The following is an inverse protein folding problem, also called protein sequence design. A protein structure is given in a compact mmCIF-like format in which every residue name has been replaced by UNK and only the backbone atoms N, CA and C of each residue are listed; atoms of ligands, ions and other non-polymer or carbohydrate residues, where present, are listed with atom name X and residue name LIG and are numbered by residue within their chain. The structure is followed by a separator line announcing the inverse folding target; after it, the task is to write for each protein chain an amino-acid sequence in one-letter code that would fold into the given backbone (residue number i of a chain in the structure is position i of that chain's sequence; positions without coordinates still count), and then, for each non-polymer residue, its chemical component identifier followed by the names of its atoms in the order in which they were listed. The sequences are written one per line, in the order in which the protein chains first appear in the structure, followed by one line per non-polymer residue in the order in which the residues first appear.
data_IF_139861243869
#
_entry.id   IF_139861243869
#
_cell.length_a   1.000
_cell.length_b   1.000
_cell.length_c   1.000
_cell.angle_alpha   90.00
_cell.angle_beta   90.00
_cell.angle_gamma   90.00
#
_symmetry.space_group_name_H-M   'P 1'
#
loop_
_entity.id
_entity.type
_entity.pdbx_description
1 polymer ?
#
# COMPACT_ATOMS: atom_id res chain seq x y z
N UNK A 1 17.70 14.09 5.93
CA UNK A 1 17.83 13.58 5.22
C UNK A 1 16.28 13.26 4.22
N UNK A 2 16.50 12.63 2.68
CA UNK A 2 14.90 12.81 2.63
C UNK A 2 15.03 10.98 2.22
N UNK A 3 13.73 10.18 2.19
CA UNK A 3 13.57 8.44 1.10
C UNK A 3 12.63 9.01 0.49
N UNK A 4 13.72 8.42 -0.94
CA UNK A 4 12.57 8.61 -1.97
C UNK A 4 11.91 7.74 -1.75
N UNK A 5 10.55 7.93 -3.33
CA UNK A 5 9.35 6.64 -3.25
C UNK A 5 9.75 5.69 -3.73
N UNK A 6 11.09 5.61 -4.25
CA UNK A 6 11.47 4.20 -4.85
C UNK A 6 11.86 3.27 -3.87
N UNK A 7 12.33 3.71 -2.73
CA UNK A 7 12.65 2.88 -1.71
C UNK A 7 11.28 2.00 -1.54
N UNK A 8 10.08 2.51 -1.21
CA UNK A 8 8.88 1.89 -0.42
C UNK A 8 8.20 1.30 -1.51
N UNK A 9 8.35 1.87 -3.22
CA UNK A 9 7.61 0.71 -4.08
C UNK A 9 8.34 -0.19 -4.04
N UNK A 10 9.30 0.21 -4.15
CA UNK A 10 10.74 -1.60 -4.52
C UNK A 10 9.89 -2.41 -3.84
N UNK A 11 9.79 -2.45 -2.18
CA UNK A 11 9.12 -2.89 -1.19
C UNK A 11 7.83 -3.46 -1.53
N UNK A 12 6.89 -2.50 -1.79
CA UNK A 12 5.57 -2.81 -2.28
C UNK A 12 5.43 -3.81 -3.15
N UNK A 13 6.39 -4.32 -4.40
CA UNK A 13 6.64 -4.99 -5.56
C UNK A 13 6.74 -6.12 -5.30
N UNK A 14 7.68 -6.14 -4.28
CA UNK A 14 7.90 -7.57 -3.76
C UNK A 14 6.60 -8.05 -3.49
N UNK A 15 5.32 -7.33 -2.71
CA UNK A 15 4.32 -8.11 -2.58
C UNK A 15 3.47 -8.39 -3.25
N UNK A 16 3.06 -7.33 -4.37
CA UNK A 16 2.34 -7.29 -5.26
C UNK A 16 3.13 -8.19 -6.20
N UNK A 17 1.75 -9.44 -6.85
CA UNK A 17 2.39 -10.34 -7.42
C UNK A 17 1.07 -9.93 -8.67
N UNK A 18 1.26 -9.27 -9.56
CA UNK A 18 0.10 -8.93 -10.34
C UNK A 18 0.35 -9.20 -12.09
N UNK A 19 -0.07 -9.62 -13.50
CA UNK A 19 0.33 -9.79 -14.26
C UNK A 19 0.09 -8.65 -14.86
N UNK A 20 -1.06 -7.92 -14.81
CA UNK A 20 -0.98 -6.50 -15.35
C UNK A 20 0.06 -5.39 -14.99
N UNK A 21 0.36 -5.27 -13.67
CA UNK A 21 1.67 -4.61 -13.42
C UNK A 21 3.05 -4.78 -13.85
N UNK A 22 3.02 -6.12 -14.28
CA UNK A 22 4.39 -6.71 -15.09
C UNK A 22 4.80 -6.59 -16.40
N UNK A 23 3.47 -6.34 -17.35
CA UNK A 23 3.14 -5.91 -18.57
C UNK A 23 3.09 -4.40 -18.67
N UNK A 24 2.48 -4.02 -17.52
CA UNK A 24 2.81 -2.21 -17.63
C UNK A 24 3.66 -1.78 -17.77
N UNK A 25 5.29 -2.32 -16.54
CA UNK A 25 6.41 -1.99 -16.28
C UNK A 25 7.44 -2.46 -17.42
N UNK A 26 6.83 -3.24 -18.59
CA UNK A 26 7.38 -3.79 -19.78
C UNK A 26 6.98 -3.09 -20.66
N UNK A 27 6.11 -2.22 -20.70
CA UNK A 27 5.42 -1.46 -21.98
C UNK A 27 5.58 -0.07 -21.65
N UNK A 28 5.45 0.53 -20.19
CA UNK A 28 5.95 2.00 -19.63
C UNK A 28 6.53 2.17 -18.27
N UNK A 29 7.90 2.17 -18.50
CA UNK A 29 8.05 2.33 -17.07
C UNK A 29 7.12 3.61 -16.22
N UNK A 30 7.77 4.86 -17.38
CA UNK A 30 7.06 5.84 -16.48
C UNK A 30 5.76 5.92 -15.81
N UNK A 31 4.76 5.54 -16.59
CA UNK A 31 3.51 5.31 -16.03
C UNK A 31 3.22 4.45 -14.73
N UNK A 32 3.83 2.77 -15.10
CA UNK A 32 4.11 2.32 -13.91
C UNK A 32 4.24 3.00 -12.74
N UNK A 33 5.66 3.55 -12.91
CA UNK A 33 6.31 4.36 -11.30
C UNK A 33 5.13 5.28 -11.08
N UNK A 34 4.55 6.35 -11.79
CA UNK A 34 3.26 7.10 -11.57
C UNK A 34 2.29 6.26 -10.85
N UNK A 35 1.46 5.26 -11.52
CA UNK A 35 0.56 4.58 -10.74
C UNK A 35 1.09 4.40 -9.20
N UNK A 36 2.27 3.51 -9.15
CA UNK A 36 2.20 3.31 -7.94
C UNK A 36 2.76 3.96 -7.03
N UNK A 37 3.45 4.75 -6.99
CA UNK A 37 3.38 6.30 -6.49
C UNK A 37 2.45 6.95 -6.18
N UNK A 38 0.67 6.64 -7.14
CA UNK A 38 -0.07 7.34 -6.36
C UNK A 38 -0.95 6.94 -5.46
N UNK A 39 -0.65 5.03 -5.71
CA UNK A 39 -1.06 4.28 -4.54
C UNK A 39 0.01 4.42 -3.46
N UNK A 40 1.06 4.91 -2.94
CA UNK A 40 1.97 5.19 -2.43
C UNK A 40 1.43 6.74 -1.12
N UNK A 41 1.13 7.27 -1.91
CA UNK A 41 0.25 8.84 -1.75
C UNK A 41 -1.04 8.39 -0.85
N UNK A 42 -1.43 7.59 -1.79
CA UNK A 42 -3.15 7.01 -0.85
C UNK A 42 -3.10 6.42 0.08
N UNK A 43 -1.52 5.54 0.89
CA UNK A 43 -1.68 5.15 1.27
C UNK A 43 -0.76 5.79 2.52
N UNK A 44 -0.38 7.39 2.40
CA UNK A 44 0.21 7.54 3.83
C UNK A 44 -0.89 8.51 4.84
N UNK A 45 -2.12 8.83 4.12
CA UNK A 45 -2.88 8.82 5.96
C UNK A 45 -3.13 7.88 6.49
N UNK A 46 -3.15 6.67 5.92
CA UNK A 46 -3.54 5.25 6.66
C UNK A 46 -2.19 5.17 7.91
N UNK A 47 -1.26 6.01 7.88
CA UNK A 47 0.08 5.21 8.70
C UNK A 47 -0.21 6.53 9.91
N UNK A 48 -1.51 6.37 10.55
CA UNK A 48 -1.60 7.51 11.67
C UNK A 48 -0.75 7.39 12.72
N UNK A 49 -0.28 5.99 13.27
CA UNK A 49 0.54 5.79 14.48
C UNK A 49 1.88 6.35 13.68
N UNK A 50 2.45 6.72 12.56
CA UNK A 50 3.81 7.34 12.74
C UNK A 50 4.21 8.56 13.08
N UNK A 51 5.76 7.87 13.67
CA UNK A 51 6.24 8.79 15.32
C UNK A 51 6.54 9.95 14.25
N UNK A 52 7.36 9.58 12.95
CA UNK A 52 8.15 10.74 12.00
C UNK A 52 7.19 11.39 11.20
N UNK A 53 7.54 12.59 10.58
CA UNK A 53 6.56 13.47 9.54
C UNK A 53 6.68 12.65 8.33
N UNK A 54 5.44 12.43 7.50
CA UNK A 54 5.33 11.90 6.41
C UNK A 54 5.04 13.00 5.21
N UNK A 55 5.41 14.21 5.77
CA UNK A 55 5.07 14.93 4.36
C UNK A 55 6.27 14.49 3.22
N UNK A 56 5.38 15.56 2.05
CA UNK A 56 6.49 14.76 1.14
C UNK A 56 6.42 15.98 0.05
N UNK A 57 7.26 15.59 -1.48
CA UNK A 57 7.05 16.54 -2.59
C UNK A 57 7.52 15.67 -3.55
N UNK A 58 6.05 15.92 -4.46
CA UNK A 58 6.15 14.97 -5.59
C UNK A 58 7.02 15.52 -6.60
N UNK A 59 7.27 16.63 -7.03
CA UNK A 59 8.24 17.00 -7.33
C UNK A 59 9.85 16.46 -7.42
N UNK A 60 10.29 16.21 -5.85
CA UNK A 60 11.51 15.26 -5.53
C UNK A 60 11.43 13.99 -5.44
N UNK A 61 10.15 13.59 -5.39
CA UNK A 61 9.31 11.89 -5.27
C UNK A 61 9.83 11.67 -4.33
N UNK A 62 10.24 11.89 -2.63
CA UNK A 62 10.65 11.99 -1.68
C UNK A 62 10.42 12.27 -0.48
N UNK A 63 9.83 11.55 0.68
CA UNK A 63 9.81 12.35 1.68
C UNK A 63 10.68 12.89 2.50
N UNK A 64 10.29 14.29 3.23
CA UNK A 64 11.50 14.92 3.76
C UNK A 64 12.06 14.28 4.82
N UNK A 65 11.72 13.58 5.82
CA UNK A 65 11.64 12.33 6.94
C UNK A 65 12.63 11.39 6.43
N UNK A 66 13.56 10.85 7.20
CA UNK A 66 14.53 9.72 7.06
C UNK A 66 14.01 8.97 7.88
N UNK A 67 12.69 8.04 6.91
CA UNK A 67 12.21 6.69 7.09
C UNK A 67 12.75 5.60 7.86
N UNK A 68 12.94 5.29 8.90
CA UNK A 68 13.00 3.47 9.53
C UNK A 68 12.66 2.31 8.06
N UNK A 69 13.16 1.54 8.27
CA UNK A 69 12.59 0.08 7.25
C UNK A 69 11.47 -0.47 7.60
N UNK A 70 11.12 -0.13 9.13
CA UNK A 70 9.87 -0.57 9.75
C UNK A 70 9.08 0.60 8.72
N UNK A 71 9.09 1.60 9.23
CA UNK A 71 8.17 2.50 8.58
C UNK A 71 8.17 1.99 7.23
N UNK A 72 8.81 2.27 6.45
CA UNK A 72 9.19 1.85 5.04
C UNK A 72 8.20 0.52 4.78
N UNK A 73 8.04 -0.48 5.33
CA UNK A 73 7.54 -1.80 5.03
C UNK A 73 6.05 -1.44 5.51
N UNK A 74 5.81 -0.37 6.16
CA UNK A 74 4.59 -0.76 6.81
C UNK A 74 3.88 0.70 5.48
N UNK A 75 4.49 1.73 4.86
CA UNK A 75 4.25 2.24 3.92
C UNK A 75 3.32 1.66 2.78
N UNK A 76 4.67 0.38 2.28
CA UNK A 76 4.16 -0.41 1.58
C UNK A 76 3.42 -1.40 1.43
N UNK A 77 3.10 -1.71 2.38
CA UNK A 77 1.78 -2.48 2.77
C UNK A 77 0.54 -1.85 2.55
N UNK A 78 0.78 -0.34 3.07
CA UNK A 78 -0.79 0.48 2.73
C UNK A 78 -0.66 0.68 1.39
N UNK A 79 0.45 0.88 0.72
CA UNK A 79 0.14 0.79 -1.00
C UNK A 79 -0.02 -0.26 -1.58
N UNK A 80 0.35 -1.36 -1.06
CA UNK A 80 -0.44 -3.00 -1.70
C UNK A 80 -1.76 -2.87 -1.46
N UNK A 81 -2.13 -2.70 -0.25
CA UNK A 81 -3.56 -2.34 0.51
C UNK A 81 -4.33 -1.88 -0.86
N UNK A 82 -3.87 -0.23 -0.59
CA UNK A 82 -4.64 0.54 -1.70
C UNK A 82 -4.78 0.14 -3.10
N UNK A 83 -4.04 -0.26 -3.72
CA UNK A 83 -3.67 -1.37 -5.08
C UNK A 83 -5.24 -2.00 -5.22
N UNK A 84 -5.04 -2.94 -4.36
CA UNK A 84 -5.41 -4.25 -4.00
C UNK A 84 -7.29 -3.99 -3.70
N UNK A 85 -7.41 -3.11 -3.29
CA UNK A 85 -8.84 -1.98 -2.82
C UNK A 85 -8.97 -1.27 -4.07
N UNK A 86 -8.69 -0.87 -5.14
CA UNK A 86 -9.28 -0.46 -6.43
C UNK A 86 -9.17 -1.67 -7.40
N UNK A 87 -8.69 -2.12 -7.29
CA UNK A 87 -8.67 -3.50 -8.04
C UNK A 87 -10.25 -4.44 -8.25
N UNK A 88 -10.27 -4.48 -6.48
CA UNK A 88 -11.84 -4.92 -6.18
C UNK A 88 -12.85 -4.06 -6.67
N UNK A 89 -12.87 -2.68 -6.52
CA UNK A 89 -13.70 -1.95 -6.85
C UNK A 89 -13.90 -1.91 -8.37
N UNK A 90 -13.07 -1.95 -9.18
CA UNK A 90 -13.08 -1.54 -10.55
C UNK A 90 -13.85 -3.29 -10.89
N UNK A 91 -13.67 -4.39 -10.32
CA UNK A 91 -14.48 -5.70 -10.99
C UNK A 91 -15.55 -5.48 -10.04
N UNK A 92 -16.26 -4.82 -8.65
CA UNK A 92 -17.57 -4.42 -8.51
C UNK A 92 -18.23 -3.63 -8.93
N UNK A 93 -17.76 -2.92 -9.44
CA UNK A 93 -18.45 -1.54 -10.85
C UNK A 93 -18.79 -2.37 -11.96
N UNK A 94 -18.16 -3.28 -12.54
CA UNK A 94 -18.07 -4.16 -13.65
C UNK A 94 -19.93 -5.12 -13.34
N UNK A 95 -20.05 -5.30 -11.93
CA UNK A 95 -21.26 -5.99 -11.83
C UNK A 95 -22.40 -5.29 -11.65
N UNK A 96 -22.34 -4.27 -11.61
CA UNK A 96 -23.76 -3.28 -11.91
C UNK A 96 -23.46 -3.26 -13.45
N UNK A 97 -23.06 -3.19 -14.32
CA UNK A 97 -23.09 -3.24 -15.44
C UNK A 97 -22.90 -4.40 -16.13
N UNK A 98 -22.72 -5.41 -15.62
CA UNK A 98 -22.84 -7.24 -16.53
C UNK A 98 -23.67 -7.43 -15.97
N UNK A 99 -24.34 -8.87 -16.77
CA UNK A 99 -25.47 -9.63 -16.35
C UNK A 99 -25.08 -10.81 -15.56
N UNK A 100 -25.70 -10.72 -14.09
CA UNK A 100 -25.25 -11.93 -13.19
C UNK A 100 -24.30 -13.31 -14.23
N UNK A 101 -24.50 -13.58 -14.63
CA UNK A 101 -24.13 -14.83 -15.63
C UNK A 101 -22.88 -14.17 -15.94
N UNK A 102 -22.34 -13.13 -16.31
CA UNK A 102 -21.10 -12.52 -17.41
C UNK A 102 -20.59 -11.90 -16.02
N UNK A 103 -20.69 -11.58 -15.19
CA UNK A 103 -20.61 -11.02 -13.78
C UNK A 103 -19.63 -12.55 -13.49
N UNK A 104 -20.58 -13.64 -12.91
CA UNK A 104 -19.67 -14.74 -12.60
C UNK A 104 -18.36 -15.21 -13.09
N UNK A 105 -18.55 -15.75 -14.64
CA UNK A 105 -17.30 -15.54 -15.14
C UNK A 105 -16.52 -14.85 -15.23
N UNK A 106 -16.53 -13.30 -15.29
CA UNK A 106 -15.26 -12.11 -15.04
C UNK A 106 -14.90 -12.46 -13.44
N UNK A 107 -15.74 -12.60 -12.44
CA UNK A 107 -15.44 -12.56 -11.04
C UNK A 107 -14.34 -14.15 -11.28
N UNK A 108 -14.55 -15.42 -11.60
CA UNK A 108 -13.82 -16.37 -11.44
C UNK A 108 -12.51 -15.67 -12.26
N UNK A 109 -12.49 -15.83 -13.53
CA UNK A 109 -11.07 -15.15 -14.21
C UNK A 109 -10.54 -13.99 -13.64
N UNK A 110 -10.86 -13.34 -12.73
CA UNK A 110 -10.37 -12.35 -12.27
C UNK A 110 -9.98 -12.29 -10.71
N UNK A 111 -10.21 -13.61 -10.31
CA UNK A 111 -9.75 -14.39 -9.04
C UNK A 111 -10.06 -13.58 -7.94
N UNK A 112 -11.18 -12.81 -7.81
CA UNK A 112 -11.80 -11.92 -7.32
C UNK A 112 -11.90 -12.53 -5.57
N UNK A 113 -12.54 -13.70 -5.44
CA UNK A 113 -12.42 -14.15 -3.89
C UNK A 113 -10.86 -14.72 -3.22
N UNK A 114 -10.08 -14.93 -3.76
CA UNK A 114 -8.29 -15.09 -3.38
C UNK A 114 -8.07 -13.72 -3.37
N UNK A 115 -8.71 -12.72 -4.14
CA UNK A 115 -7.77 -11.47 -4.05
C UNK A 115 -8.72 -10.94 -2.33
N UNK A 116 -9.60 -11.13 -2.58
CA UNK A 116 -10.42 -10.72 -0.76
C UNK A 116 -9.71 -10.73 0.41
N UNK A 117 -9.74 -12.47 -0.07
CA UNK A 117 -8.99 -13.09 1.21
C UNK A 117 -7.44 -12.45 1.31
N UNK A 118 -6.84 -12.37 0.43
CA UNK A 118 -5.03 -11.83 0.50
C UNK A 118 -5.62 -10.46 1.13
N UNK A 119 -6.31 -9.57 0.68
CA UNK A 119 -6.53 -8.60 1.12
C UNK A 119 -6.78 -8.44 2.64
N UNK A 120 -7.87 -9.15 3.05
CA UNK A 120 -7.82 -9.15 4.69
C UNK A 120 -6.85 -10.06 4.80
N UNK A 121 -5.91 -10.66 4.82
CA UNK A 121 -4.46 -11.24 5.07
C UNK A 121 -3.69 -9.90 5.55
N UNK A 122 -3.65 -8.93 4.17
CA UNK A 122 -3.22 -7.41 4.36
C UNK A 122 -3.47 -6.76 5.62
N UNK A 123 -4.19 -6.78 6.03
CA UNK A 123 -4.97 -5.61 6.81
C UNK A 123 -4.49 -6.81 8.30
N UNK A 124 -4.26 -7.71 8.59
CA UNK A 124 -3.95 -8.59 9.44
C UNK A 124 -2.50 -8.18 9.88
N UNK A 125 -1.95 -7.91 8.49
CA UNK A 125 -0.23 -7.94 8.26
C UNK A 125 0.14 -6.62 9.02
N UNK A 126 -0.75 -5.67 8.22
CA UNK A 126 -0.39 -4.17 8.54
C UNK A 126 -0.85 -3.53 10.16
N UNK A 127 -1.65 -4.49 10.37
CA UNK A 127 -2.43 -4.34 12.20
C UNK A 127 -0.97 -4.43 12.79
N UNK A 128 -0.44 -5.68 12.75
CA UNK A 128 0.62 -6.67 13.32
C UNK A 128 1.85 -5.73 13.47
N UNK A 129 2.05 -4.79 12.09
CA UNK A 129 3.15 -4.25 12.01
C UNK A 129 3.00 -2.98 12.91
N UNK A 130 1.83 -2.62 12.98
CA UNK A 130 1.37 -1.19 13.55
C UNK A 130 2.09 -1.52 15.22
N UNK A 131 0.98 -2.72 15.51
CA UNK A 131 1.39 -3.03 16.54
C UNK A 131 3.03 -2.97 17.50
N UNK A 132 3.62 -4.03 16.28
CA UNK A 132 5.07 -3.94 16.61
C UNK A 132 5.70 -2.60 16.47
N UNK A 133 5.35 -1.86 15.72
CA UNK A 133 6.16 -0.50 15.33
C UNK A 133 6.10 0.33 17.12
N UNK A 134 4.36 -0.02 17.61
CA UNK A 134 4.60 0.63 18.94
C UNK A 134 5.26 0.46 19.94
N UNK A 135 5.50 -0.61 20.02
CA UNK A 135 5.95 -1.46 20.75
C UNK A 135 7.50 -1.14 20.92
N UNK A 136 7.91 -1.31 19.68
CA UNK A 136 9.68 -0.60 19.47
C UNK A 136 9.74 0.33 19.94
N UNK A 137 8.74 1.72 19.83
CA UNK A 137 9.12 3.09 20.05
C UNK A 137 8.13 3.04 21.05
N UNK A 138 8.10 2.68 22.24
CA UNK A 138 6.76 2.64 23.48
C UNK A 138 7.95 3.76 24.46
N UNK A 139 8.93 3.85 24.27
CA UNK A 139 9.57 5.05 24.92
C UNK A 139 9.28 6.68 24.50
N UNK A 140 9.29 6.44 23.77
CA UNK A 140 8.68 7.71 22.73
C UNK A 140 7.01 8.34 22.29
N UNK A 141 6.19 7.18 22.95
CA UNK A 141 5.18 7.48 22.68
C UNK A 141 4.22 8.65 23.81
N UNK A 142 3.83 9.25 23.06
CA UNK A 142 3.31 10.58 24.29
C UNK A 142 2.46 10.32 25.41
N UNK A 143 1.73 9.34 25.12
CA UNK A 143 1.05 8.27 26.03
C UNK A 143 1.54 7.90 27.13
N UNK A 144 2.60 6.87 26.94
CA UNK A 144 3.37 6.21 27.75
C UNK A 144 4.81 6.32 28.22
N UNK A 145 5.34 7.38 26.96
CA UNK A 145 6.42 7.81 27.18
C UNK A 145 7.08 8.63 28.82
N UNK A 146 7.96 7.93 29.68
CA UNK A 146 7.83 8.24 30.67
C UNK A 146 8.40 9.74 30.68
N UNK A 147 7.31 10.25 31.73
CA UNK A 147 8.04 11.56 32.42
C UNK A 147 9.20 10.85 33.07
N UNK A 148 9.72 10.85 32.85
CA UNK A 148 10.91 11.33 33.17
C UNK A 148 10.96 11.87 34.40
#
# INVERSE_FOLDING_TARGET
MSTPFSNIIDKALVVIRDYSLDTLYTSDEDTFNSVLQAYLIKGVPRFVECLQDLSYDVDTESFNSDLTDLEMDILADYTVISWYESNINDVLEFKETLQDREFKRLATGQNLKPRQEYLTMLYTRVKQSTTNYLWANWGSLPYFGGDA
#
